data_IF_557245883502
#
_entry.id   IF_557245883502
#
_cell.length_a   1.000
_cell.length_b   1.000
_cell.length_c   1.000
_cell.angle_alpha   90.00
_cell.angle_beta   90.00
_cell.angle_gamma   90.00
#
_symmetry.space_group_name_H-M   'P 1'
#
loop_
_entity.id
_entity.type
_entity.pdbx_description
1 polymer ?
#
# COMPACT_ATOMS: atom_id res chain seq x y z
N UNK A 1 11.69 -4.08 -17.92
CA UNK A 1 11.26 -3.79 -17.01
C UNK A 1 10.58 -5.36 -16.78
N UNK A 2 10.73 -5.77 -15.60
CA UNK A 2 10.46 -6.87 -15.35
C UNK A 2 8.98 -7.08 -15.09
N UNK A 3 8.44 -7.71 -15.70
CA UNK A 3 6.52 -8.08 -15.95
C UNK A 3 6.01 -8.90 -14.41
N UNK A 4 5.16 -8.37 -13.74
CA UNK A 4 4.55 -9.16 -12.97
C UNK A 4 3.59 -10.79 -13.69
N UNK A 5 3.95 -11.68 -13.15
CA UNK A 5 3.40 -13.05 -13.82
C UNK A 5 2.58 -13.43 -12.78
N UNK A 6 2.47 -12.98 -11.87
CA UNK A 6 1.76 -13.56 -10.71
C UNK A 6 3.09 -14.10 -9.94
N UNK A 7 2.58 -14.79 -8.45
CA UNK A 7 3.53 -15.03 -7.55
C UNK A 7 2.86 -16.80 -7.11
N UNK A 8 4.08 -17.88 -6.11
CA UNK A 8 3.75 -18.95 -6.52
C UNK A 8 2.41 -19.17 -5.07
N UNK A 9 2.25 -18.33 -4.14
CA UNK A 9 1.24 -18.00 -2.67
C UNK A 9 0.55 -17.30 -3.49
N UNK A 10 0.04 -16.75 -4.39
CA UNK A 10 -0.73 -15.33 -4.80
C UNK A 10 -1.43 -16.02 -6.17
N UNK A 11 -2.69 -16.56 -6.19
CA UNK A 11 -4.16 -16.03 -7.20
C UNK A 11 -4.45 -15.50 -8.00
N UNK A 12 -3.29 -14.79 -9.14
CA UNK A 12 -3.56 -13.40 -9.40
C UNK A 12 -4.56 -13.69 -10.79
N UNK A 13 -5.97 -12.81 -11.32
CA UNK A 13 -6.26 -13.25 -12.50
C UNK A 13 -5.80 -12.48 -13.55
N UNK A 14 -5.58 -12.62 -14.75
CA UNK A 14 -4.96 -11.52 -16.04
C UNK A 14 -5.19 -10.48 -15.54
N UNK A 15 -6.42 -10.27 -15.50
CA UNK A 15 -6.67 -8.70 -15.76
C UNK A 15 -6.18 -8.12 -14.65
N UNK A 16 -6.04 -8.67 -13.27
CA UNK A 16 -5.04 -8.07 -11.99
C UNK A 16 -3.52 -8.10 -12.42
N UNK A 17 -2.93 -8.83 -13.21
CA UNK A 17 -1.90 -8.85 -13.57
C UNK A 17 -1.43 -8.17 -14.82
N UNK A 18 -2.48 -7.63 -15.46
CA UNK A 18 -2.32 -6.76 -16.81
C UNK A 18 -2.13 -5.42 -15.87
N UNK A 19 -3.28 -4.95 -14.93
CA UNK A 19 -3.43 -3.70 -14.60
C UNK A 19 -2.36 -3.48 -13.54
N UNK A 20 -1.39 -4.25 -13.20
CA UNK A 20 -0.47 -4.13 -11.89
C UNK A 20 1.05 -4.10 -13.44
N UNK A 21 0.65 -4.55 -14.64
CA UNK A 21 2.19 -4.00 -15.33
C UNK A 21 1.45 -2.78 -16.18
N UNK A 22 0.73 -2.59 -16.51
CA UNK A 22 0.29 -0.83 -17.15
C UNK A 22 0.63 0.23 -15.88
N UNK A 23 0.43 -0.39 -14.39
CA UNK A 23 0.75 0.72 -13.40
C UNK A 23 2.23 1.23 -13.58
N UNK A 24 2.97 -0.02 -13.67
CA UNK A 24 4.09 -0.13 -13.75
C UNK A 24 4.97 0.35 -14.70
N UNK A 25 4.16 0.47 -16.23
CA UNK A 25 4.67 0.90 -17.05
C UNK A 25 3.96 2.68 -17.44
N UNK A 26 3.09 2.79 -16.89
CA UNK A 26 2.42 4.45 -16.83
C UNK A 26 3.57 5.30 -15.75
N UNK A 27 4.12 4.47 -14.92
CA UNK A 27 4.66 4.85 -13.58
C UNK A 27 3.57 5.99 -12.57
N UNK A 28 2.30 4.97 -12.60
CA UNK A 28 1.39 5.45 -11.67
C UNK A 28 0.61 4.40 -10.47
N UNK A 29 0.30 4.87 -9.78
CA UNK A 29 -0.38 4.70 -8.73
C UNK A 29 -1.60 3.46 -9.12
N UNK A 30 -1.37 2.31 -8.53
CA UNK A 30 -2.11 1.34 -8.91
C UNK A 30 -3.29 1.43 -7.64
N UNK A 31 -4.07 1.22 -7.58
CA UNK A 31 -5.31 1.72 -6.94
C UNK A 31 -6.36 0.43 -6.65
N UNK A 32 -5.76 -0.49 -5.86
CA UNK A 32 -7.20 -1.55 -5.61
C UNK A 32 -8.13 -1.45 -4.74
N UNK A 33 -9.19 -1.59 -5.35
CA UNK A 33 -10.26 -1.81 -4.57
C UNK A 33 -11.27 -2.88 -4.26
N UNK A 34 -12.14 -3.35 -3.26
CA UNK A 34 -12.35 -4.80 -3.52
C UNK A 34 -13.31 -4.71 -1.60
N UNK A 35 -13.38 -5.98 -1.70
CA UNK A 35 -14.33 -6.24 -0.07
C UNK A 35 -13.70 -6.44 0.90
N UNK A 36 -13.34 -6.84 1.84
CA UNK A 36 -12.31 -6.88 3.29
C UNK A 36 -12.23 -8.75 3.10
N UNK A 37 -10.81 -9.20 2.96
CA UNK A 37 -10.54 -10.51 3.08
C UNK A 37 -10.23 -10.76 1.48
N UNK A 38 -10.09 -9.75 0.55
CA UNK A 38 -9.80 -9.94 -1.42
C UNK A 38 -8.96 -10.14 -1.46
N UNK A 39 -7.52 -10.35 -0.59
CA UNK A 39 -6.33 -10.49 -0.69
C UNK A 39 -5.30 -9.20 -1.52
N UNK A 40 -6.04 -8.02 -1.17
CA UNK A 40 -5.44 -6.57 -1.32
C UNK A 40 -3.78 -6.34 -1.08
N UNK A 41 -3.90 -6.36 0.01
CA UNK A 41 -2.54 -6.13 1.02
C UNK A 41 -1.50 -7.41 0.72
N UNK A 42 -1.98 -8.90 0.09
CA UNK A 42 -1.50 -9.91 -0.16
C UNK A 42 -0.74 -9.46 -1.67
N UNK A 43 -1.67 -9.17 -2.10
CA UNK A 43 -0.82 -8.50 -3.63
C UNK A 43 0.24 -7.69 -3.86
N UNK A 44 0.40 -7.12 -2.85
CA UNK A 44 1.89 -5.95 -2.67
C UNK A 44 2.76 -6.87 -2.24
N UNK A 45 2.84 -7.95 -1.28
CA UNK A 45 3.94 -8.83 -0.84
C UNK A 45 3.84 -9.75 -2.30
N UNK A 46 3.33 -10.24 -3.29
CA UNK A 46 3.34 -10.65 -4.03
C UNK A 46 4.54 -10.13 -5.50
N UNK A 47 3.80 -8.94 -4.76
CA UNK A 47 4.66 -8.41 -6.55
C UNK A 47 6.18 -8.03 -5.99
N UNK A 48 5.94 -7.56 -4.84
CA UNK A 48 7.64 -7.50 -3.75
C UNK A 48 8.48 -8.85 -4.16
N UNK A 49 7.70 -9.90 -4.06
CA UNK A 49 8.74 -11.10 -4.16
C UNK A 49 8.71 -11.93 -5.34
N UNK A 50 7.39 -11.53 -6.78
CA UNK A 50 7.85 -11.95 -7.72
C UNK A 50 8.99 -10.91 -8.63
N UNK A 51 9.42 -9.82 -7.82
CA UNK A 51 9.95 -8.72 -8.57
C UNK A 51 11.32 -8.67 -8.18
N UNK A 52 11.55 -9.26 -7.08
CA UNK A 52 12.36 -9.07 -5.87
C UNK A 52 13.11 -7.75 -5.45
N UNK A 53 12.01 -7.03 -5.27
CA UNK A 53 11.86 -5.55 -4.43
C UNK A 53 11.31 -5.65 -3.30
N UNK A 54 12.59 -4.73 -2.35
CA UNK A 54 12.08 -4.71 -1.36
C UNK A 54 10.13 -3.98 -0.69
N UNK A 55 9.42 -4.52 -0.02
CA UNK A 55 8.22 -4.06 0.29
C UNK A 55 8.41 -3.34 1.84
N UNK A 56 8.22 -1.70 1.44
CA UNK A 56 7.54 -0.75 2.05
C UNK A 56 6.21 -0.24 2.41
N UNK A 57 5.61 -0.90 3.47
CA UNK A 57 4.17 -0.80 3.96
C UNK A 57 3.58 0.40 5.27
N UNK A 58 2.67 1.31 4.45
CA UNK A 58 2.03 2.07 5.02
C UNK A 58 0.69 1.72 5.59
N UNK A 59 0.53 1.44 6.74
CA UNK A 59 -0.70 1.37 6.96
C UNK A 59 -1.72 2.26 7.85
N UNK A 60 -2.80 3.06 7.21
CA UNK A 60 -3.47 4.13 7.42
C UNK A 60 -4.51 4.05 8.55
N UNK A 61 -4.52 4.91 9.01
CA UNK A 61 -5.48 4.84 10.33
C UNK A 61 -6.54 6.24 10.27
N UNK A 62 -7.69 6.23 11.00
CA UNK A 62 -7.97 7.52 11.02
C UNK A 62 -7.86 8.57 11.60
N UNK A 63 -6.48 8.62 12.21
CA UNK A 63 -5.66 9.98 12.95
C UNK A 63 -4.82 10.15 12.11
N UNK A 64 -4.17 9.03 10.49
CA UNK A 64 -3.10 9.32 9.91
C UNK A 64 -3.13 10.83 8.92
N UNK A 65 -1.97 11.33 8.60
CA UNK A 65 -1.99 12.71 8.70
C UNK A 65 -1.08 12.52 6.90
N UNK A 66 -1.05 12.66 5.84
CA UNK A 66 -0.15 13.18 4.61
C UNK A 66 1.04 13.10 5.39
N UNK A 67 1.33 14.31 5.98
CA UNK A 67 2.76 14.58 6.61
C UNK A 67 3.73 13.13 7.05
N UNK A 68 2.59 12.63 8.32
CA UNK A 68 3.44 11.58 8.54
C UNK A 68 4.09 10.59 7.85
N UNK A 69 3.11 10.58 6.82
CA UNK A 69 4.27 9.95 5.43
C UNK A 69 5.11 10.32 4.53
N UNK A 70 5.51 11.51 5.22
CA UNK A 70 6.98 12.02 4.48
C UNK A 70 7.74 12.38 5.24
N UNK A 71 7.84 12.94 6.57
CA UNK A 71 8.72 13.24 7.19
C UNK A 71 7.95 13.44 8.60
N UNK A 72 8.63 13.25 10.09
CA UNK A 72 8.06 13.47 11.70
C UNK A 72 9.44 14.52 12.10
N UNK A 73 9.33 15.72 12.54
CA UNK A 73 10.05 16.87 12.85
C UNK A 73 9.87 16.33 14.27
N UNK A 74 11.10 15.67 15.21
CA UNK A 74 11.21 15.85 16.63
C UNK A 74 11.58 17.03 17.28
N UNK A 75 10.60 17.41 17.35
CA UNK A 75 10.74 19.21 18.01
C UNK A 75 11.56 18.87 19.76
N UNK A 76 10.28 17.66 20.35
CA UNK A 76 11.16 17.40 21.67
C UNK A 76 12.37 16.94 22.08
N UNK A 77 12.83 16.20 20.78
CA UNK A 77 14.03 15.74 21.27
C UNK A 77 15.07 16.77 21.34
N UNK A 78 14.92 17.61 20.10
CA UNK A 78 15.44 18.52 19.85
C UNK A 78 15.76 20.15 21.11
N UNK A 79 14.56 20.07 21.64
CA UNK A 79 14.42 20.83 23.02
C UNK A 79 15.15 20.52 23.93
N UNK A 80 14.60 18.93 24.23
CA UNK A 80 15.69 18.51 25.26
C UNK A 80 17.48 18.24 24.84
N UNK A 81 17.82 18.05 23.87
CA UNK A 81 19.12 18.04 23.39
C UNK A 81 19.43 19.55 24.09
N UNK A 82 18.88 20.33 23.50
CA UNK A 82 19.61 21.81 23.56
C UNK A 82 19.49 22.10 24.99
N UNK A 83 18.74 21.94 26.07
CA UNK A 83 18.61 22.32 27.24
C UNK A 83 19.73 21.47 28.31
N UNK A 84 19.95 20.12 27.97
CA UNK A 84 20.73 19.24 28.57
C UNK A 84 22.46 19.06 27.80
N UNK A 85 22.50 19.55 27.06
CA UNK A 85 23.81 19.88 26.12
C UNK A 85 24.09 18.56 25.36
N UNK A 86 23.11 18.54 24.60
CA UNK A 86 23.11 17.14 23.88
C UNK A 86 24.30 17.29 22.36
N UNK A 87 25.05 16.37 22.08
CA UNK A 87 25.69 16.98 20.92
C UNK A 87 24.90 16.76 19.55
N UNK A 88 25.36 17.60 19.09
CA UNK A 88 24.84 18.03 17.26
C UNK A 88 23.99 18.50 17.55
N UNK A 89 22.96 19.51 18.41
CA UNK A 89 21.79 20.03 18.37
C UNK A 89 21.87 21.21 17.23
N UNK A 90 23.05 21.55 16.61
CA UNK A 90 22.91 22.28 15.31
C UNK A 90 22.71 21.86 13.66
N UNK A 91 22.53 20.43 13.89
CA UNK A 91 22.40 19.37 13.35
C UNK A 91 21.00 19.00 13.17
N UNK A 92 20.40 20.31 12.26
CA UNK A 92 18.48 19.65 12.49
C UNK A 92 18.36 18.74 11.73
N UNK A 93 18.98 18.25 11.21
CA UNK A 93 18.47 16.47 10.24
C UNK A 93 18.53 15.26 11.12
N UNK A 94 19.32 15.38 12.26
CA UNK A 94 19.37 14.44 13.43
C UNK A 94 17.91 14.22 14.22
N UNK A 95 17.23 15.35 14.14
CA UNK A 95 15.79 15.57 13.83
C UNK A 95 14.54 15.30 12.83
N UNK A 96 14.87 15.11 11.77
CA UNK A 96 14.14 14.47 11.04
C UNK A 96 13.99 13.10 10.67
N UNK A 97 12.58 12.71 10.83
CA UNK A 97 12.67 11.29 10.91
C UNK A 97 11.44 10.93 9.73
N UNK A 98 12.30 9.99 8.75
CA UNK A 98 11.46 10.04 7.26
C UNK A 98 10.24 8.86 7.65
N UNK A 99 9.25 9.33 7.08
CA UNK A 99 8.12 8.58 7.18
C UNK A 99 7.98 7.37 6.03
N UNK A 100 6.93 6.84 5.94
CA UNK A 100 7.05 5.12 4.97
C UNK A 100 7.03 6.02 3.00
N UNK A 101 6.73 6.96 2.91
CA UNK A 101 6.66 7.93 1.40
C UNK A 101 7.92 8.71 1.33
N UNK A 102 8.72 8.92 2.36
CA UNK A 102 10.04 9.60 3.12
C UNK A 102 10.98 8.71 2.48
N UNK A 103 11.04 7.12 3.10
CA UNK A 103 11.73 6.60 3.25
C UNK A 103 11.33 5.65 1.85
N UNK A 104 10.43 5.56 1.21
CA UNK A 104 10.22 4.90 -0.35
C UNK A 104 11.17 5.89 -0.97
N UNK A 105 11.12 7.33 -1.23
CA UNK A 105 11.72 8.09 -1.92
C UNK A 105 13.30 8.54 -2.02
N UNK A 106 14.10 8.17 -0.71
CA UNK A 106 15.06 7.88 -0.13
C UNK A 106 15.92 6.39 -0.39
N UNK A 107 15.19 5.89 -0.54
CA UNK A 107 15.53 4.11 -1.57
C UNK A 107 16.79 4.05 -2.32
N UNK A 108 18.12 3.43 -2.09
CA UNK A 108 18.70 3.26 -2.70
C UNK A 108 18.63 2.19 -4.14
N UNK A 109 17.49 1.43 -4.54
CA UNK A 109 16.41 0.68 -5.27
C UNK A 109 15.33 1.13 -5.55
N UNK A 110 14.48 0.64 -6.29
CA UNK A 110 13.34 0.68 -6.66
C UNK A 110 12.76 0.16 -5.46
N UNK A 111 12.00 0.48 -5.27
CA UNK A 111 10.71 -0.37 -4.17
C UNK A 111 9.49 -0.62 -4.50
N UNK A 112 8.78 -1.16 -3.93
CA UNK A 112 7.19 -1.36 -3.78
C UNK A 112 6.85 -0.32 -2.52
N UNK A 113 5.84 0.26 -3.02
CA UNK A 113 5.36 1.32 -1.67
C UNK A 113 3.63 0.46 -1.45
N UNK A 114 3.41 0.00 -0.48
CA UNK A 114 2.05 -0.15 -0.34
C UNK A 114 1.34 0.97 0.91
N UNK A 115 0.63 1.95 0.35
CA UNK A 115 -0.56 2.38 0.76
C UNK A 115 -2.06 1.99 1.29
N UNK A 116 -1.77 1.40 2.57
CA UNK A 116 -2.68 0.29 2.76
C UNK A 116 -3.97 0.71 3.37
N UNK A 117 -5.33 0.59 2.79
CA UNK A 117 -6.72 0.86 3.82
C UNK A 117 -6.57 2.87 3.72
N UNK A 118 -6.30 3.14 2.04
CA UNK A 118 -6.46 4.66 2.07
C UNK A 118 -7.56 5.35 2.84
N UNK A 119 -8.75 4.80 2.79
CA UNK A 119 -10.21 5.31 3.04
C UNK A 119 -10.18 5.29 4.89
N UNK A 120 -9.62 4.63 5.30
CA UNK A 120 -9.45 4.91 6.82
C UNK A 120 -9.25 6.35 7.35
N UNK A 121 -8.29 7.03 6.54
CA UNK A 121 -8.39 8.62 6.96
C UNK A 121 -9.09 9.29 6.69
N UNK A 122 -9.21 10.85 6.86
CA UNK A 122 -9.90 11.78 6.54
C UNK A 122 -10.02 12.14 4.94
N UNK A 123 -10.93 12.54 4.43
CA UNK A 123 -11.73 12.62 2.85
C UNK A 123 -10.27 13.28 2.36
N UNK A 124 -9.38 14.28 2.82
CA UNK A 124 -8.77 15.01 2.03
C UNK A 124 -7.37 14.16 2.11
N UNK A 125 -7.44 13.51 2.89
CA UNK A 125 -6.26 12.79 2.53
C UNK A 125 -5.34 12.80 1.85
N UNK A 126 -6.48 11.56 0.46
CA UNK A 126 -5.73 11.52 -0.86
C UNK A 126 -5.07 12.33 -1.44
N UNK A 127 -6.48 13.46 -1.48
CA UNK A 127 -5.80 15.04 -2.11
C UNK A 127 -4.21 15.27 -1.30
N UNK A 128 -4.00 15.00 -0.32
CA UNK A 128 -2.68 16.03 0.44
C UNK A 128 -1.62 15.21 -0.08
N UNK A 129 -1.71 14.01 -0.44
CA UNK A 129 -1.03 13.20 -1.04
C UNK A 129 -0.77 13.33 -2.58
N UNK A 130 -0.89 14.23 -3.48
CA UNK A 130 -1.46 14.10 -5.00
C UNK A 130 -0.44 14.31 -5.67
N UNK A 131 0.61 15.90 -4.75
CA UNK A 131 1.42 16.42 -5.28
C UNK A 131 2.66 15.76 -5.28
N UNK A 132 2.84 14.69 -3.91
CA UNK A 132 4.01 14.16 -4.05
C UNK A 132 4.03 12.78 -4.48
N UNK A 133 3.01 12.30 -4.83
CA UNK A 133 2.55 11.08 -5.70
C UNK A 133 3.19 11.60 -6.85
N UNK A 134 2.68 12.20 -7.57
CA UNK A 134 2.74 13.00 -9.52
C UNK A 134 4.26 13.15 -9.01
N UNK A 135 5.21 14.14 -8.25
CA UNK A 135 6.44 14.19 -8.42
C UNK A 135 7.28 13.69 -7.93
N UNK A 136 7.09 12.80 -7.04
CA UNK A 136 7.92 12.38 -6.50
C UNK A 136 8.69 12.93 -5.55
N UNK A 137 8.46 13.94 -5.21
CA UNK A 137 9.44 15.04 -3.96
C UNK A 137 8.58 15.70 -3.07
N UNK A 138 9.22 15.90 -2.29
CA UNK A 138 8.57 16.52 -0.95
C UNK A 138 9.67 17.78 -0.17
N UNK A 139 8.97 18.72 0.55
CA UNK A 139 10.44 20.16 1.18
C UNK A 139 9.98 19.60 2.83
N UNK A 140 11.54 19.89 3.30
CA UNK A 140 11.70 20.04 4.25
C UNK A 140 11.75 21.41 4.94
N UNK A 141 10.65 22.38 5.28
CA UNK A 141 11.08 23.54 5.84
C UNK A 141 12.15 23.47 6.81
N UNK A 142 12.03 22.53 7.90
CA UNK A 142 12.72 22.91 8.91
C UNK A 142 14.66 23.04 8.29
N UNK A 143 14.98 21.55 7.28
CA UNK A 143 16.38 22.03 6.83
C UNK A 143 16.60 22.73 6.03
N UNK A 144 14.94 23.69 4.41
CA UNK A 144 15.26 24.09 3.60
C UNK A 144 15.66 22.85 2.28
N UNK A 145 15.66 21.41 2.88
CA UNK A 145 15.39 20.73 1.80
C UNK A 145 14.57 20.00 1.49
N UNK A 146 14.92 20.18 -0.16
CA UNK A 146 13.95 18.68 -1.14
C UNK A 146 14.67 17.43 -1.23
N UNK A 147 13.44 16.71 -0.81
CA UNK A 147 14.14 15.09 -0.81
C UNK A 147 13.07 14.51 -2.48
N UNK A 148 13.62 14.29 -3.07
CA UNK A 148 13.26 13.76 -4.66
C UNK A 148 14.02 12.61 -4.87
N UNK A 149 12.65 11.80 -4.89
CA UNK A 149 13.28 10.26 -5.28
C UNK A 149 14.14 9.94 -5.91
N UNK A 150 14.83 9.05 -6.04
CA UNK A 150 15.98 8.90 -6.48
C UNK A 150 15.48 7.39 -7.28
N UNK A 151 14.64 6.71 -7.35
CA UNK A 151 14.45 5.90 -7.78
C UNK A 151 12.79 5.90 -7.59
N UNK A 152 12.18 6.07 -8.95
CA UNK A 152 10.55 6.04 -8.34
C UNK A 152 9.88 4.53 -7.57
N UNK A 153 9.39 4.77 -6.64
CA UNK A 153 8.63 3.59 -6.27
C UNK A 153 7.57 2.87 -6.99
N UNK A 154 7.39 1.67 -7.45
CA UNK A 154 6.05 1.84 -7.28
C UNK A 154 5.10 1.61 -6.89
N UNK A 155 3.76 2.17 -6.51
CA UNK A 155 2.98 2.72 -5.29
C UNK A 155 1.69 2.01 -5.76
N UNK A 156 1.11 0.64 -4.64
CA UNK A 156 0.13 0.45 -4.85
C UNK A 156 -0.67 0.96 -3.51
N UNK A 157 -2.28 1.17 -3.77
CA UNK A 157 -3.32 1.88 -3.24
C UNK A 157 -4.04 0.40 -2.71
N UNK A 158 -4.82 0.52 -1.56
CA UNK A 158 -5.53 -0.05 -1.33
C UNK A 158 -6.94 0.45 -0.64
N UNK A 159 -7.80 -0.18 -0.81
CA UNK A 159 -8.85 0.75 0.10
C UNK A 159 -10.71 -0.42 0.01
N UNK A 160 -10.82 -0.60 0.99
CA UNK A 160 -12.33 -1.42 1.32
C UNK A 160 -13.38 -0.77 0.67
N UNK A 161 -13.56 0.39 0.31
CA UNK A 161 -14.60 1.20 -0.30
C UNK A 161 -15.68 1.90 0.45
N UNK A 162 -14.81 1.58 2.19
CA UNK A 162 -15.96 2.61 3.22
C UNK A 162 -15.73 3.56 2.98
N UNK A 163 -15.23 4.50 2.10
CA UNK A 163 -15.69 5.86 2.27
C UNK A 163 -14.80 6.14 0.45
N UNK A 164 -15.82 7.01 -0.53
CA UNK A 164 -15.46 7.26 -1.87
C UNK A 164 -14.15 8.16 -1.38
N UNK A 165 -13.42 7.92 -3.03
CA UNK A 165 -11.94 9.48 -2.95
C UNK A 165 -12.19 10.01 -4.12
N UNK A 166 -11.67 10.94 -3.63
CA UNK A 166 -11.58 12.30 -4.30
C UNK A 166 -11.33 11.90 -6.23
N UNK A 167 -12.38 12.46 -6.98
CA UNK A 167 -11.88 11.87 -8.73
C UNK A 167 -10.97 12.57 -8.75
N UNK A 168 -10.42 13.90 -8.49
CA UNK A 168 -8.56 14.24 -8.57
C UNK A 168 -7.79 12.89 -8.28
N UNK A 169 -7.95 12.40 -6.85
CA UNK A 169 -6.97 11.23 -7.15
C UNK A 169 -7.07 10.54 -7.71
N UNK A 170 -8.57 9.47 -7.91
CA UNK A 170 -9.03 8.35 -9.13
C UNK A 170 -7.95 8.85 -10.21
N UNK A 171 -8.30 9.83 -10.69
CA UNK A 171 -7.97 10.28 -12.51
C UNK A 171 -6.67 9.86 -12.39
N UNK A 172 -5.83 9.75 -11.23
CA UNK A 172 -3.95 9.69 -11.10
C UNK A 172 -3.90 8.25 -11.17
N UNK A 173 -4.76 7.25 -10.48
CA UNK A 173 -4.16 5.79 -10.70
C UNK A 173 -4.98 5.18 -11.79
N UNK A 174 -4.15 4.26 -11.57
CA UNK A 174 -4.48 2.81 -12.28
C UNK A 174 -5.44 1.95 -11.42
N UNK A 175 -6.30 1.99 -12.31
CA UNK A 175 -7.37 1.34 -11.25
C UNK A 175 -8.06 -0.10 -11.58
N UNK A 176 -8.06 -0.74 -10.72
CA UNK A 176 -8.64 -2.08 -10.43
C UNK A 176 -9.61 -2.66 -9.17
N UNK A 177 -10.65 -3.80 -9.84
CA UNK A 177 -11.48 -3.90 -8.68
C UNK A 177 -11.59 -5.48 -8.17
N UNK A 178 -10.80 -5.51 -6.90
CA UNK A 178 -10.63 -7.43 -6.78
C UNK A 178 -12.15 -7.69 -6.44
N UNK A 179 -13.00 -8.49 -7.67
CA UNK A 179 -14.09 -9.00 -6.34
C UNK A 179 -13.83 -10.27 -5.61
N UNK A 180 -14.61 -10.26 -4.71
CA UNK A 180 -15.19 -11.59 -3.79
C UNK A 180 -14.47 -13.03 -4.33
N UNK A 181 -13.80 -13.55 -4.53
CA UNK A 181 -13.36 -14.93 -5.28
C UNK A 181 -14.70 -15.53 -5.48
N UNK A 182 -15.15 -16.13 -6.56
CA UNK A 182 -16.18 -17.33 -6.51
C UNK A 182 -15.56 -18.48 -5.98
N UNK A 183 -16.83 -19.68 -5.91
CA UNK A 183 -16.26 -20.87 -5.26
C UNK A 183 -14.88 -21.75 -6.05
N UNK A 184 -14.69 -21.44 -7.56
CA UNK A 184 -13.77 -22.29 -8.23
C UNK A 184 -12.52 -21.78 -7.91
N UNK A 185 -12.27 -20.26 -7.63
CA UNK A 185 -11.06 -19.28 -7.80
C UNK A 185 -11.06 -19.72 -6.24
N UNK A 186 -11.85 -19.52 -4.88
CA UNK A 186 -11.45 -19.76 -4.14
C UNK A 186 -10.97 -21.13 -3.26
N UNK A 187 -11.44 -22.16 -4.30
CA UNK A 187 -10.43 -23.94 -3.77
C UNK A 187 -9.46 -23.66 -4.43
N UNK A 188 -9.27 -23.33 -5.56
CA UNK A 188 -8.04 -22.70 -5.90
C UNK A 188 -6.64 -22.12 -5.10
N UNK A 189 -7.38 -20.68 -4.33
CA UNK A 189 -6.34 -20.12 -3.28
C UNK A 189 -6.59 -20.99 -1.94
N UNK A 190 -7.81 -21.93 -1.72
CA UNK A 190 -7.30 -22.63 -0.31
C UNK A 190 -5.83 -23.81 -1.09
N UNK A 191 -6.47 -24.32 -1.84
CA UNK A 191 -5.04 -25.32 -2.61
C UNK A 191 -3.85 -24.56 -2.23
N UNK A 192 -4.03 -23.44 -2.89
CA UNK A 192 -2.01 -22.77 -2.40
C UNK A 192 -1.71 -22.62 -1.48
N UNK A 193 -2.39 -22.09 -0.12
CA UNK A 193 -1.93 -21.74 0.99
C UNK A 193 -2.02 -23.56 1.96
N UNK A 194 -3.12 -24.48 1.81
CA UNK A 194 -3.15 -25.31 2.34
C UNK A 194 -3.08 -26.61 1.53
N UNK A 195 -2.41 -26.92 0.60
CA UNK A 195 -1.37 -28.42 -0.21
C UNK A 195 -1.55 -29.83 0.25
N UNK A 196 -2.22 -29.38 1.95
CA UNK A 196 -2.29 -31.02 2.26
C UNK A 196 -3.58 -30.90 2.62
N UNK A 197 -4.76 -30.00 2.01
CA UNK A 197 -5.93 -30.17 2.58
C UNK A 197 -6.43 -31.20 1.78
N UNK A 198 -8.18 -31.95 2.37
CA UNK A 198 -8.15 -33.14 1.76
C UNK A 198 -9.55 -32.53 1.08
N UNK A 199 -9.86 -32.71 -0.18
CA UNK A 199 -10.74 -32.07 -1.15
C UNK A 199 -11.95 -32.78 -0.97
N UNK A 200 -12.39 -33.90 0.13
CA UNK A 200 -13.37 -33.48 0.58
C UNK A 200 -14.01 -33.01 1.72
N UNK A 201 -12.82 -32.22 2.71
CA UNK A 201 -13.20 -31.50 3.67
C UNK A 201 -13.11 -29.96 3.29
N UNK A 202 -12.40 -29.90 1.79
CA UNK A 202 -12.48 -28.43 0.84
C UNK A 202 -13.81 -27.58 0.41
N UNK A 203 -14.58 -29.30 0.04
CA UNK A 203 -15.78 -29.36 -0.51
C UNK A 203 -16.51 -28.59 0.49
N UNK A 204 -16.94 -29.55 1.40
CA UNK A 204 -17.68 -29.10 2.43
C UNK A 204 -18.14 -27.35 3.33
N UNK A 205 -16.50 -27.10 3.22
CA UNK A 205 -16.05 -26.20 4.01
C UNK A 205 -16.41 -25.37 3.19
N UNK A 206 -16.41 -24.65 1.88
CA UNK A 206 -16.86 -24.09 0.67
C UNK A 206 -18.23 -23.88 0.80
N UNK A 207 -18.70 -25.44 0.57
CA UNK A 207 -20.49 -25.12 0.67
C UNK A 207 -21.15 -24.34 1.92
N UNK A 208 -20.44 -24.62 2.76
CA UNK A 208 -20.87 -24.13 4.51
C UNK A 208 -20.63 -22.90 4.27
N UNK A 209 -19.55 -22.08 3.91
CA UNK A 209 -18.75 -20.95 3.62
C UNK A 209 -19.86 -20.43 2.76
N UNK A 210 -20.07 -20.53 1.64
CA UNK A 210 -20.76 -19.90 0.33
C UNK A 210 -22.17 -19.81 0.62
N UNK A 211 -22.84 -20.88 1.81
CA UNK A 211 -24.12 -20.96 1.90
C UNK A 211 -24.63 -19.84 3.31
N UNK A 212 -23.19 -19.33 4.12
CA UNK A 212 -23.36 -18.75 5.13
C UNK A 212 -23.39 -17.27 4.91
N UNK A 213 -22.65 -16.75 3.65
CA UNK A 213 -21.95 -16.03 2.90
C UNK A 213 -23.85 -15.03 2.37
N UNK A 214 -24.33 -16.18 1.74
CA UNK A 214 -25.72 -15.60 1.04
C UNK A 214 -26.90 -15.10 2.08
N UNK A 215 -26.79 -15.87 3.41
CA UNK A 215 -27.52 -15.18 4.75
C UNK A 215 -27.45 -13.35 4.53
N UNK A 216 -28.74 -12.95 4.63
CA UNK A 216 -28.87 -11.34 4.43
C UNK A 216 -28.33 -10.97 6.17
N UNK A 217 -27.67 -10.50 5.57
CA UNK A 217 -26.93 -9.74 7.36
C UNK A 217 -28.18 -9.52 8.40
N UNK A 218 -27.71 -10.39 9.26
CA UNK A 218 -28.45 -9.39 10.51
C UNK A 218 -28.21 -8.22 10.87
N UNK A 219 -28.79 -7.13 10.66
CA UNK A 219 -28.53 -6.08 11.30
C UNK A 219 -28.45 -6.06 13.10
#
# INVERSE_FOLDING_TARGET
>A
MSEFKGSQNYVASEELMRAVNIAMVLEKPLLIKGEPGTGKTMLAEAISQALGKKLIIWNIKSTTKAQDGLYVYDVVQRLYDSQFGGEGVDNIEKYVKLGKLGEAFTADEQVILLIDEIDKADLEFPNDLLWELDRMEFHIPETGRTVTARHRPVVIITSNAEKELPDAFLRRCVFHYIEFPGRELMAEIVRVHFPSLDEALLTQVLEAFYRIRQLPSIE
#
